data_IF_225502751896
#
_entry.id   IF_225502751896
#
_cell.length_a   1.000
_cell.length_b   1.000
_cell.length_c   1.000
_cell.angle_alpha   90.00
_cell.angle_beta   90.00
_cell.angle_gamma   90.00
#
_symmetry.space_group_name_H-M   'P 1'
#
loop_
_entity.id
_entity.type
_entity.pdbx_description
1 polymer ?
#
# COMPACT_ATOMS: atom_id res chain seq x y z
N UNK A 1 9.14 4.33 11.64
CA UNK A 1 10.16 4.15 11.02
C UNK A 1 11.63 5.50 10.95
N UNK A 2 12.25 5.65 10.26
CA UNK A 2 13.57 6.57 10.54
C UNK A 2 13.01 7.30 9.60
N UNK A 3 13.16 8.65 9.26
CA UNK A 3 12.76 9.29 8.42
C UNK A 3 13.81 8.84 7.32
N UNK A 4 14.75 8.58 7.15
CA UNK A 4 16.22 8.30 6.66
C UNK A 4 15.66 6.86 5.36
N UNK A 5 15.46 5.94 6.41
CA UNK A 5 14.80 4.76 5.61
C UNK A 5 13.42 4.87 4.30
N UNK A 6 12.71 5.64 4.94
CA UNK A 6 12.01 5.97 4.11
C UNK A 6 11.95 6.88 3.10
N UNK A 7 13.12 7.94 2.67
CA UNK A 7 13.70 8.34 1.74
C UNK A 7 14.69 7.15 0.71
N UNK A 8 15.28 6.56 1.66
CA UNK A 8 15.86 5.54 0.84
C UNK A 8 14.75 4.60 0.15
N UNK A 9 13.91 3.92 0.68
CA UNK A 9 12.66 3.38 0.68
C UNK A 9 12.06 3.85 -0.70
N UNK A 10 11.80 4.87 -0.66
CA UNK A 10 10.95 5.86 -2.04
C UNK A 10 11.95 5.84 -3.13
N UNK A 11 12.99 6.43 -2.67
CA UNK A 11 14.04 7.05 -3.89
C UNK A 11 14.35 5.63 -4.66
N UNK A 12 14.56 4.15 -4.11
CA UNK A 12 14.64 2.64 -4.80
C UNK A 12 13.37 2.72 -5.17
N UNK A 13 12.19 2.72 -4.65
CA UNK A 13 11.13 2.26 -5.70
C UNK A 13 10.72 2.80 -6.66
N UNK A 14 10.94 4.44 -6.46
CA UNK A 14 11.03 5.18 -7.86
C UNK A 14 11.80 4.71 -8.88
N UNK A 15 12.91 4.45 -8.86
CA UNK A 15 13.89 3.77 -9.58
C UNK A 15 13.40 2.62 -10.10
N UNK A 16 12.81 1.52 -9.19
CA UNK A 16 12.44 0.18 -9.94
C UNK A 16 11.20 0.87 -10.35
N UNK A 17 9.95 1.79 -10.44
CA UNK A 17 9.37 1.99 -11.32
C UNK A 17 9.72 2.13 -12.37
N UNK A 18 10.28 3.48 -12.89
CA UNK A 18 11.10 3.89 -13.93
C UNK A 18 11.85 3.16 -14.66
N UNK A 19 12.35 1.74 -13.97
CA UNK A 19 13.02 0.92 -14.98
C UNK A 19 11.76 -0.41 -15.66
N UNK A 20 10.86 0.24 -14.93
CA UNK A 20 9.58 -1.04 -15.17
C UNK A 20 8.88 -0.46 -16.51
N UNK A 21 8.72 0.89 -16.00
CA UNK A 21 7.91 1.86 -17.27
C UNK A 21 8.88 1.72 -19.01
N UNK A 22 10.45 1.72 -18.36
CA UNK A 22 11.05 1.69 -19.31
C UNK A 22 11.05 0.03 -20.38
N UNK A 23 11.06 -0.65 -19.44
CA UNK A 23 11.43 -2.23 -19.98
C UNK A 23 9.83 -2.58 -20.07
N UNK A 24 8.99 -1.97 -19.68
CA UNK A 24 7.14 -2.48 -20.29
C UNK A 24 7.13 -2.74 -21.74
N UNK A 25 7.88 -2.12 -22.54
CA UNK A 25 7.77 -2.66 -23.95
C UNK A 25 8.09 -4.07 -24.26
N UNK A 26 9.28 -4.32 -23.89
CA UNK A 26 9.64 -5.44 -24.02
C UNK A 26 9.21 -6.93 -23.20
N UNK A 27 7.90 -6.91 -22.50
CA UNK A 27 7.69 -7.69 -21.44
C UNK A 27 6.32 -8.10 -22.09
N UNK A 28 6.31 -9.32 -21.72
CA UNK A 28 4.31 -10.34 -21.87
C UNK A 28 3.43 -9.12 -21.09
N UNK A 29 2.17 -9.01 -22.26
CA UNK A 29 1.49 -8.54 -21.32
C UNK A 29 1.13 -8.78 -19.76
N UNK A 30 1.16 -9.96 -19.74
CA UNK A 30 0.53 -10.74 -18.39
C UNK A 30 1.31 -10.42 -17.53
N UNK A 31 2.48 -10.38 -17.79
CA UNK A 31 3.61 -9.94 -16.69
C UNK A 31 3.42 -8.55 -16.46
N UNK A 32 3.52 -7.46 -17.44
CA UNK A 32 3.02 -5.98 -17.24
C UNK A 32 1.98 -5.87 -16.46
N UNK A 33 0.57 -6.42 -16.69
CA UNK A 33 -0.31 -6.41 -16.05
C UNK A 33 -0.03 -6.55 -14.29
N UNK A 34 0.62 -7.74 -13.69
CA UNK A 34 1.23 -8.58 -12.68
C UNK A 34 1.74 -7.65 -11.85
N UNK A 35 2.90 -6.84 -12.54
CA UNK A 35 3.84 -5.85 -11.83
C UNK A 35 3.11 -4.70 -11.83
N UNK A 36 2.32 -4.26 -12.81
CA UNK A 36 1.36 -2.87 -12.44
C UNK A 36 0.80 -3.03 -11.73
N UNK A 37 -0.10 -4.27 -11.22
CA UNK A 37 -1.10 -3.82 -10.23
C UNK A 37 -0.13 -4.22 -8.53
N UNK A 38 1.08 -4.73 -8.47
CA UNK A 38 2.26 -4.64 -7.55
C UNK A 38 2.61 -3.49 -7.26
N UNK A 39 2.76 -2.81 -8.08
CA UNK A 39 3.18 -1.63 -7.73
C UNK A 39 2.06 -0.95 -7.62
N UNK A 40 1.05 -0.45 -8.11
CA UNK A 40 -0.23 0.30 -7.66
C UNK A 40 -0.71 -0.39 -6.20
N UNK A 41 -0.61 -1.47 -6.08
CA UNK A 41 -1.03 -2.14 -4.57
C UNK A 41 0.56 -1.21 -3.21
N UNK A 42 1.70 -1.51 -3.82
CA UNK A 42 2.28 -0.94 -3.02
C UNK A 42 2.23 0.46 -2.35
N UNK A 43 2.33 1.12 -3.81
CA UNK A 43 1.87 2.85 -3.64
C UNK A 43 0.59 3.11 -2.42
N UNK A 44 -0.47 2.17 -2.26
CA UNK A 44 -1.77 2.15 -1.72
C UNK A 44 -1.47 1.84 -0.47
N UNK A 45 -0.83 0.88 -0.27
CA UNK A 45 -0.33 0.16 1.21
C UNK A 45 0.48 1.62 1.78
N UNK A 46 1.69 2.16 1.01
CA UNK A 46 2.55 3.16 1.61
C UNK A 46 1.84 3.84 1.79
N UNK A 47 0.35 4.55 1.16
CA UNK A 47 0.12 6.00 1.45
C UNK A 47 -0.70 5.62 2.77
N UNK A 48 -1.52 4.21 3.21
CA UNK A 48 -2.41 4.31 4.00
C UNK A 48 -1.14 3.76 5.30
N UNK A 49 0.10 3.69 5.17
CA UNK A 49 0.48 3.57 6.25
C UNK A 49 1.27 5.01 6.74
N UNK A 50 1.41 5.89 5.37
CA UNK A 50 1.54 7.33 6.19
C UNK A 50 0.80 8.13 6.28
N UNK A 51 -0.63 7.59 6.34
CA UNK A 51 -1.75 8.37 7.14
C UNK A 51 -1.63 7.74 8.18
N UNK A 52 -1.43 6.81 8.56
CA UNK A 52 -1.44 6.05 9.91
C UNK A 52 -0.30 6.99 10.71
N UNK A 53 0.77 7.05 10.49
CA UNK A 53 1.56 7.66 10.83
C UNK A 53 1.82 9.16 11.35
N UNK A 54 0.94 9.71 10.38
CA UNK A 54 1.00 11.22 10.24
C UNK A 54 -0.57 11.54 10.91
N UNK A 55 -1.63 10.73 11.73
CA UNK A 55 -2.64 11.04 12.29
C UNK A 55 -3.73 11.88 11.53
N UNK A 56 -3.79 11.83 10.13
CA UNK A 56 -4.65 12.88 9.47
C UNK A 56 -6.05 12.08 9.06
N UNK A 57 -6.23 10.77 8.96
CA UNK A 57 -7.59 10.17 9.43
C UNK A 57 -7.49 9.76 11.13
N UNK A 58 -9.00 9.84 11.42
CA UNK A 58 -9.46 9.32 12.78
C UNK A 58 -9.62 8.15 12.60
N UNK A 59 -8.67 7.22 12.75
CA UNK A 59 -8.35 5.94 12.54
C UNK A 59 -9.33 5.53 13.79
N UNK A 60 -9.64 6.21 14.69
CA UNK A 60 -10.54 5.97 16.01
C UNK A 60 -12.04 5.91 15.20
N UNK A 61 -12.37 6.66 14.49
CA UNK A 61 -13.65 6.91 13.79
C UNK A 61 -14.01 5.60 12.52
N UNK A 62 -13.09 5.31 11.79
CA UNK A 62 -13.12 3.93 10.95
C UNK A 62 -13.11 2.71 12.09
N UNK A 63 -12.33 2.36 12.88
CA UNK A 63 -12.49 2.01 13.78
C UNK A 63 -13.75 1.82 14.70
N UNK A 64 -14.11 2.81 15.25
CA UNK A 64 -15.64 2.72 15.96
C UNK A 64 -16.62 2.42 15.02
N UNK A 65 -16.53 2.71 13.81
CA UNK A 65 -17.30 1.97 12.60
C UNK A 65 -16.95 0.32 12.52
N UNK A 66 -15.85 -0.01 12.40
CA UNK A 66 -15.79 -0.67 11.74
C UNK A 66 -15.50 -2.42 12.77
N UNK A 67 -15.22 -1.60 14.11
CA UNK A 67 -15.25 -1.96 15.48
C UNK A 67 -16.64 -3.43 16.14
N UNK A 68 -17.83 -2.52 15.76
CA UNK A 68 -18.68 -3.59 15.65
C UNK A 68 -19.05 -4.65 14.64
N UNK A 69 -18.80 -3.93 13.47
CA UNK A 69 -19.30 -4.93 12.84
C UNK A 69 -17.87 -6.36 12.29
N UNK A 70 -17.13 -5.71 12.60
CA UNK A 70 -15.56 -7.17 12.68
C UNK A 70 -15.93 -7.95 14.22
N UNK A 71 -16.54 -7.22 15.46
CA UNK A 71 -16.77 -7.75 16.50
C UNK A 71 -17.31 -9.09 16.13
N UNK A 72 -19.03 -8.74 15.49
CA UNK A 72 -20.10 -9.31 15.21
C UNK A 72 -19.74 -10.47 14.26
N UNK A 73 -18.93 -10.20 13.42
CA UNK A 73 -18.19 -11.28 12.53
C UNK A 73 -17.57 -11.98 13.46
N UNK A 74 -16.44 -11.48 14.18
CA UNK A 74 -15.60 -12.49 15.34
C UNK A 74 -16.57 -13.82 16.17
N UNK A 75 -17.08 -12.85 16.84
CA UNK A 75 -17.99 -13.72 17.71
C UNK A 75 -18.96 -14.79 16.56
N UNK A 76 -19.31 -14.45 15.47
CA UNK A 76 -20.26 -15.45 14.61
C UNK A 76 -19.67 -16.58 13.94
N UNK A 77 -17.73 -16.27 14.23
CA UNK A 77 -16.79 -17.38 13.55
C UNK A 77 -16.22 -17.88 14.72
N UNK A 78 -16.79 -17.90 16.35
CA UNK A 78 -16.26 -18.34 17.25
C UNK A 78 -17.40 -18.89 17.99
#
# INVERSE_FOLDING_TARGET
MNRLFLLFYCTIFIGKLISFLWTRKRMPGKQQAVLFTLYGLTIFLFVILQFQQTQLLPVGHLLNILSPHIKMWVDQLL
#
